data_IF_953826617195
#
_entry.id   IF_953826617195
#
_cell.length_a   1.000
_cell.length_b   1.000
_cell.length_c   1.000
_cell.angle_alpha   90.00
_cell.angle_beta   90.00
_cell.angle_gamma   90.00
#
_symmetry.space_group_name_H-M   'P 1'
#
loop_
_entity.id
_entity.type
_entity.pdbx_description
1 polymer ?
#
# COMPACT_ATOMS: atom_id res chain seq x y z
N UNK A 1 31.24 -9.99 12.98
CA UNK A 1 30.02 -10.14 12.58
C UNK A 1 29.69 -8.60 12.36
N UNK A 2 29.44 -8.38 10.93
CA UNK A 2 28.97 -7.11 10.59
C UNK A 2 27.71 -6.65 11.37
N UNK A 3 28.08 -5.74 12.49
CA UNK A 3 26.50 -5.22 12.62
C UNK A 3 25.52 -5.16 11.65
N UNK A 4 24.65 -5.35 11.74
CA UNK A 4 23.47 -4.73 10.67
C UNK A 4 22.37 -3.68 11.27
N UNK A 5 21.79 -2.65 10.28
CA UNK A 5 21.20 -1.92 10.92
C UNK A 5 20.18 -1.87 12.15
N UNK A 6 19.64 -3.68 12.23
CA UNK A 6 19.01 -4.04 13.05
C UNK A 6 19.42 -4.56 14.57
N UNK A 7 20.94 -3.98 14.30
CA UNK A 7 21.45 -4.23 15.33
C UNK A 7 21.54 -3.17 16.50
N UNK A 8 21.31 -1.58 15.59
CA UNK A 8 21.63 -0.57 16.32
C UNK A 8 19.98 0.11 16.49
N UNK A 9 19.31 -0.63 15.86
CA UNK A 9 17.95 0.08 16.25
C UNK A 9 17.70 -0.78 17.98
N UNK A 10 16.82 -0.40 19.03
CA UNK A 10 16.47 -0.73 19.95
C UNK A 10 15.24 -0.82 20.09
N UNK A 11 14.56 -1.55 19.03
CA UNK A 11 13.42 -2.02 18.83
C UNK A 11 12.46 -3.12 19.43
N UNK A 12 11.73 -2.77 20.08
CA UNK A 12 11.56 -3.83 21.18
C UNK A 12 10.51 -5.43 20.33
N UNK A 13 10.94 -6.30 20.09
CA UNK A 13 10.74 -7.70 19.60
C UNK A 13 8.86 -8.30 20.57
N UNK A 14 8.72 -7.17 21.05
CA UNK A 14 7.40 -8.25 22.15
C UNK A 14 6.68 -7.45 20.97
N UNK A 15 5.40 -8.45 21.04
CA UNK A 15 4.54 -8.93 19.89
C UNK A 15 3.45 -7.72 20.85
N UNK A 16 3.23 -7.99 22.01
CA UNK A 16 2.48 -6.61 22.95
C UNK A 16 2.72 -5.11 22.76
N UNK A 17 3.89 -5.00 23.01
CA UNK A 17 4.26 -3.64 22.33
C UNK A 17 4.02 -3.16 20.95
N UNK A 18 3.80 -3.80 19.91
CA UNK A 18 3.24 -4.16 18.51
C UNK A 18 2.37 -3.60 18.22
N UNK A 19 1.22 -4.70 18.50
CA UNK A 19 -0.16 -3.88 19.09
C UNK A 19 -0.33 -2.56 19.23
N UNK A 20 0.01 -2.35 20.34
CA UNK A 20 -0.26 -0.44 20.57
C UNK A 20 0.21 -0.05 19.68
N UNK A 21 1.48 -0.27 19.27
CA UNK A 21 2.21 0.71 18.13
C UNK A 21 1.27 0.67 16.59
N UNK A 22 0.89 -0.37 16.11
CA UNK A 22 0.56 -0.74 14.72
C UNK A 22 -1.09 0.00 14.84
N UNK A 23 -1.66 0.50 15.79
CA UNK A 23 -2.58 1.45 15.69
C UNK A 23 -2.39 3.32 16.00
N UNK A 24 -1.50 3.51 16.48
CA UNK A 24 -1.14 4.94 16.34
C UNK A 24 -1.11 5.61 15.10
N UNK A 25 -2.07 6.41 15.52
CA UNK A 25 -2.70 7.20 14.09
C UNK A 25 -1.35 8.26 13.94
N UNK A 26 -0.89 8.32 12.43
CA UNK A 26 -0.11 9.51 11.47
C UNK A 26 -0.67 10.75 11.82
N UNK A 27 0.20 11.56 11.46
CA UNK A 27 -0.71 13.02 12.00
C UNK A 27 -1.01 13.51 10.61
N UNK A 28 -2.23 14.33 10.05
CA UNK A 28 -2.57 15.48 9.00
C UNK A 28 -2.28 16.29 9.32
N UNK A 29 -1.09 16.97 8.63
CA UNK A 29 -0.73 18.05 8.12
C UNK A 29 -1.21 19.18 7.17
N UNK A 30 -1.38 20.80 7.52
CA UNK A 30 -2.07 21.50 6.77
C UNK A 30 -0.87 22.04 6.12
N UNK A 31 -0.35 22.23 4.82
CA UNK A 31 0.43 22.24 3.95
C UNK A 31 0.39 23.21 3.04
N UNK A 32 0.98 24.55 2.89
CA UNK A 32 1.22 25.06 1.70
C UNK A 32 2.34 25.11 0.89
N UNK A 33 1.46 24.83 -0.70
CA UNK A 33 2.54 25.06 -1.28
C UNK A 33 3.18 26.53 -1.69
N UNK A 34 4.75 26.08 -1.95
CA UNK A 34 5.50 27.62 -1.61
C UNK A 34 4.88 28.09 -2.59
N UNK A 35 4.89 27.43 -3.96
CA UNK A 35 5.04 28.65 -5.58
C UNK A 35 3.57 28.77 -6.03
N UNK A 36 2.39 27.80 -5.55
CA UNK A 36 1.07 28.59 -5.88
C UNK A 36 -0.01 29.03 -4.72
N UNK A 37 0.75 28.66 -2.99
CA UNK A 37 -0.18 29.07 -1.97
C UNK A 37 -1.28 28.81 -1.69
N UNK A 38 -1.49 27.32 -2.74
CA UNK A 38 -2.57 26.53 -2.30
C UNK A 38 -2.47 25.68 -1.18
N UNK A 39 -3.31 25.49 -0.47
CA UNK A 39 -3.49 24.44 0.82
C UNK A 39 -3.96 23.73 1.19
N UNK A 40 -3.30 22.11 1.19
CA UNK A 40 -3.72 20.89 1.18
C UNK A 40 -3.18 20.62 2.59
N UNK A 41 -3.95 19.30 2.97
CA UNK A 41 -4.11 18.82 4.19
C UNK A 41 -3.34 17.17 3.65
N UNK A 42 -2.20 17.05 4.39
CA UNK A 42 -1.74 15.44 4.34
C UNK A 42 -1.73 14.80 5.08
N UNK A 43 -2.26 13.17 4.60
CA UNK A 43 -2.62 12.00 5.89
C UNK A 43 -0.68 11.57 5.61
N UNK A 44 -0.22 11.68 6.82
CA UNK A 44 1.16 11.46 6.89
C UNK A 44 1.58 9.49 6.93
N UNK A 45 1.06 9.30 6.18
CA UNK A 45 1.74 7.42 6.70
C UNK A 45 3.03 7.24 6.63
N UNK A 46 3.72 7.92 6.02
CA UNK A 46 5.28 7.80 5.33
C UNK A 46 5.67 8.22 6.74
N UNK A 47 5.15 8.73 7.82
CA UNK A 47 5.99 8.88 9.16
C UNK A 47 5.33 7.63 10.42
N UNK A 48 5.12 6.54 9.52
CA UNK A 48 5.13 5.04 10.05
C UNK A 48 6.35 4.50 9.48
N UNK A 49 7.47 4.50 10.38
CA UNK A 49 8.91 4.16 9.75
C UNK A 49 9.08 3.43 10.97
N UNK A 50 8.84 2.50 11.93
CA UNK A 50 9.92 1.97 12.76
C UNK A 50 10.87 1.23 13.10
N UNK A 51 10.87 0.62 11.38
CA UNK A 51 12.33 -0.89 10.95
C UNK A 51 13.01 0.12 11.09
N UNK A 52 13.02 1.28 10.46
CA UNK A 52 14.15 2.35 9.31
C UNK A 52 15.20 2.99 10.35
N UNK A 53 16.27 3.69 10.16
CA UNK A 53 16.60 5.02 10.35
C UNK A 53 15.73 6.16 10.17
N UNK A 54 14.99 6.68 10.62
CA UNK A 54 14.52 7.99 10.62
C UNK A 54 14.95 9.15 10.68
N UNK A 55 15.32 9.87 9.69
CA UNK A 55 15.55 11.25 9.82
C UNK A 55 14.95 12.34 9.90
N UNK A 56 14.56 13.05 10.43
CA UNK A 56 13.44 13.82 10.12
C UNK A 56 12.40 14.35 9.02
N UNK A 57 11.77 13.01 8.97
CA UNK A 57 10.68 12.89 8.41
C UNK A 57 10.28 12.30 6.99
N UNK A 58 12.11 11.87 6.72
CA UNK A 58 12.84 11.58 5.81
C UNK A 58 13.14 9.86 5.74
N UNK A 59 12.96 8.71 4.65
CA UNK A 59 13.71 8.20 3.77
C UNK A 59 14.18 7.11 4.71
N UNK A 60 13.27 6.08 5.39
CA UNK A 60 13.64 4.66 6.03
C UNK A 60 12.10 4.11 5.73
N UNK A 61 12.45 2.72 5.92
CA UNK A 61 11.34 1.68 5.18
C UNK A 61 10.42 2.21 5.92
N UNK A 62 9.05 2.75 5.36
CA UNK A 62 8.06 3.70 5.95
C UNK A 62 6.25 3.03 4.92
N UNK A 63 5.26 3.91 5.67
CA UNK A 63 3.97 4.06 4.94
C UNK A 63 3.10 2.90 5.29
N UNK A 64 1.75 3.32 5.07
CA UNK A 64 0.75 2.06 5.38
C UNK A 64 0.50 0.37 5.25
N UNK A 65 1.45 -0.04 4.38
CA UNK A 65 1.99 -1.32 3.63
C UNK A 65 3.17 -2.21 4.83
N UNK A 66 3.95 -0.96 5.32
CA UNK A 66 4.87 -1.60 6.46
C UNK A 66 3.74 -1.51 7.62
N UNK A 67 2.97 -1.23 8.21
CA UNK A 67 1.84 -1.42 8.97
C UNK A 67 1.33 -2.76 8.73
N UNK A 68 0.94 -2.97 7.74
CA UNK A 68 0.16 -4.06 7.17
C UNK A 68 1.14 -5.19 7.19
N UNK A 69 1.99 -4.78 6.99
CA UNK A 69 3.16 -6.25 6.82
C UNK A 69 3.69 -6.64 8.02
N UNK A 70 4.09 -5.70 8.78
CA UNK A 70 4.21 -6.31 10.24
C UNK A 70 3.06 -6.77 10.80
N UNK A 71 2.05 -6.29 10.63
CA UNK A 71 0.56 -6.91 11.38
C UNK A 71 0.76 -8.57 10.74
N UNK A 72 0.47 -8.50 9.48
CA UNK A 72 0.88 -9.85 9.13
C UNK A 72 1.82 -10.80 9.56
N UNK A 73 3.09 -10.40 9.69
CA UNK A 73 4.05 -11.47 10.47
C UNK A 73 3.84 -11.76 11.65
N UNK A 74 2.89 -10.53 12.70
CA UNK A 74 3.03 -11.11 14.12
C UNK A 74 1.48 -11.85 14.05
N UNK A 75 0.79 -12.01 13.20
CA UNK A 75 -0.35 -12.59 13.43
C UNK A 75 0.38 -14.23 12.43
N UNK A 76 1.34 -14.45 11.98
CA UNK A 76 2.00 -15.63 11.14
C UNK A 76 2.84 -16.19 12.74
N UNK A 77 3.18 -15.49 13.36
CA UNK A 77 4.12 -15.87 14.81
C UNK A 77 3.30 -16.50 15.68
N UNK A 78 2.30 -15.92 15.61
CA UNK A 78 1.39 -16.30 16.85
C UNK A 78 0.34 -17.26 16.42
N UNK A 79 0.67 -17.89 15.15
CA UNK A 79 0.04 -18.98 14.75
C UNK A 79 1.43 -19.95 14.87
N UNK A 80 1.98 -19.85 14.97
CA UNK A 80 3.41 -20.70 15.00
C UNK A 80 4.56 -20.62 13.87
N UNK A 81 4.24 -20.13 12.64
CA UNK A 81 4.74 -19.52 12.33
C UNK A 81 6.31 -19.08 12.51
N UNK A 82 7.44 -19.52 11.37
CA UNK A 82 8.59 -18.63 11.18
C UNK A 82 8.69 -17.36 11.17
N UNK A 83 9.58 -16.82 11.49
CA UNK A 83 10.10 -15.06 11.23
C UNK A 83 10.12 -15.01 9.17
N UNK A 84 11.03 -16.33 9.19
CA UNK A 84 11.24 -16.14 7.98
C UNK A 84 10.02 -15.84 7.09
N UNK A 85 11.33 -14.99 5.80
CA UNK A 85 10.10 -14.56 4.86
C UNK A 85 10.37 -14.89 3.20
N UNK A 86 9.29 -15.56 2.74
CA UNK A 86 9.45 -15.82 1.17
C UNK A 86 8.80 -14.69 0.28
N UNK A 87 9.04 -13.62 -0.49
CA UNK A 87 8.22 -12.70 -1.21
C UNK A 87 8.91 -12.92 -2.91
N UNK A 88 7.73 -12.42 -3.55
CA UNK A 88 8.08 -12.22 -4.86
C UNK A 88 7.67 -10.69 -5.32
N UNK A 89 8.79 -10.37 -6.24
CA UNK A 89 8.48 -8.42 -6.60
C UNK A 89 9.03 -8.22 -8.04
N UNK A 90 9.57 -6.80 -8.25
CA UNK A 90 10.06 -6.56 -9.58
C UNK A 90 11.44 -5.81 -8.94
N UNK A 91 11.99 -5.27 -9.72
CA UNK A 91 13.39 -4.50 -9.28
C UNK A 91 12.91 -3.43 -8.59
N UNK A 92 12.41 -2.98 -8.54
CA UNK A 92 12.12 -1.03 -8.11
C UNK A 92 10.73 -0.89 -7.36
N UNK A 93 10.51 -2.10 -7.12
CA UNK A 93 8.98 -2.32 -5.89
C UNK A 93 10.15 -2.09 -4.29
N UNK A 94 9.40 -1.30 -3.34
CA UNK A 94 9.73 -0.82 -1.95
C UNK A 94 9.28 -1.92 -0.98
N UNK A 95 8.39 -2.88 -1.76
CA UNK A 95 8.05 -4.66 -1.22
C UNK A 95 9.26 -4.76 -0.37
N UNK A 96 10.41 -5.13 -1.25
CA UNK A 96 11.49 -5.95 -1.59
C UNK A 96 12.46 -5.77 0.01
N UNK A 97 12.52 -4.20 0.10
CA UNK A 97 13.25 -4.03 1.52
C UNK A 97 12.32 -3.99 2.65
N UNK A 98 11.06 -3.48 2.34
CA UNK A 98 9.91 -3.53 3.55
C UNK A 98 9.95 -4.99 3.71
N UNK A 99 9.46 -6.13 3.38
CA UNK A 99 9.87 -7.78 3.69
C UNK A 99 10.78 -7.99 4.07
N UNK A 100 11.98 -7.46 3.93
CA UNK A 100 13.27 -8.07 4.72
C UNK A 100 13.54 -7.12 5.96
N UNK A 101 13.34 -5.90 6.06
CA UNK A 101 13.25 -5.34 6.93
C UNK A 101 12.07 -6.07 8.56
N UNK A 102 10.87 -6.27 7.84
CA UNK A 102 10.07 -6.72 8.49
C UNK A 102 10.78 -8.58 9.40
N UNK A 103 11.09 -9.13 8.58
CA UNK A 103 11.59 -10.32 8.90
C UNK A 103 12.57 -10.29 9.73
N UNK A 104 13.52 -9.35 9.43
CA UNK A 104 15.10 -9.39 10.00
C UNK A 104 14.50 -8.79 11.26
N UNK A 105 13.85 -7.89 11.24
CA UNK A 105 13.06 -7.43 12.98
C UNK A 105 12.87 -8.59 13.93
N UNK A 106 11.92 -9.41 13.24
CA UNK A 106 11.98 -10.74 13.95
C UNK A 106 12.85 -11.27 14.30
N UNK A 107 13.88 -11.55 13.66
CA UNK A 107 14.59 -12.25 13.70
C UNK A 107 15.09 -13.64 12.58
N UNK A 108 14.33 -13.41 11.66
CA UNK A 108 14.06 -13.87 10.44
C UNK A 108 15.01 -13.69 9.13
N UNK A 109 15.05 -14.49 8.33
CA UNK A 109 15.80 -14.75 6.95
C UNK A 109 14.60 -14.47 6.18
N UNK A 110 14.84 -13.75 5.23
CA UNK A 110 14.37 -13.13 3.93
C UNK A 110 15.11 -13.75 2.34
N UNK A 111 14.08 -14.83 1.38
CA UNK A 111 14.32 -14.61 0.09
C UNK A 111 13.23 -14.23 -0.61
N UNK A 112 13.81 -13.15 -1.22
CA UNK A 112 13.47 -12.62 -2.49
C UNK A 112 13.35 -12.78 -3.95
N UNK A 113 12.09 -12.89 -4.32
CA UNK A 113 12.38 -13.95 -6.16
C UNK A 113 11.82 -12.47 -6.58
N UNK A 114 13.31 -12.18 -7.44
CA UNK A 114 13.25 -11.06 -8.11
C UNK A 114 12.79 -11.34 -9.57
N UNK A 115 11.73 -10.61 -9.98
CA UNK A 115 11.64 -10.56 -11.62
C UNK A 115 12.43 -9.36 -12.45
N UNK A 116 13.47 -10.63 -12.80
CA UNK A 116 14.83 -9.54 -13.50
C UNK A 116 15.19 -10.35 -14.44
N UNK A 117 15.31 -9.44 -15.92
CA UNK A 117 16.25 -9.75 -16.94
C UNK A 117 17.59 -10.43 -17.19
N UNK A 118 18.14 -9.49 -15.73
CA UNK A 118 19.80 -9.03 -15.59
C UNK A 118 20.13 -9.31 -14.27
N UNK A 119 20.52 -10.11 -13.65
CA UNK A 119 20.56 -9.89 -12.26
C UNK A 119 21.78 -9.73 -11.77
N UNK A 120 22.71 -9.02 -13.01
CA UNK A 120 24.11 -8.65 -12.64
C UNK A 120 23.88 -6.73 -12.72
N UNK A 121 22.94 -6.41 -13.20
CA UNK A 121 22.55 -5.10 -13.09
C UNK A 121 21.81 -4.77 -12.16
N UNK A 122 21.03 -5.60 -11.41
CA UNK A 122 19.92 -5.12 -10.46
C UNK A 122 20.65 -4.51 -9.00
N UNK A 123 21.84 -4.64 -8.57
CA UNK A 123 22.35 -4.22 -7.98
C UNK A 123 22.33 -2.15 -7.93
N UNK A 124 22.54 -2.03 -8.97
CA UNK A 124 22.11 -0.56 -9.51
C UNK A 124 20.63 0.30 -9.32
N UNK A 125 19.87 -0.49 -8.66
CA UNK A 125 18.47 -0.35 -8.24
C UNK A 125 18.43 -0.33 -6.44
N UNK A 126 18.30 1.11 -6.43
CA UNK A 126 18.38 1.01 -4.64
C UNK A 126 17.46 0.08 -3.79
N UNK A 127 16.32 -0.40 -4.37
CA UNK A 127 15.08 -0.98 -3.53
C UNK A 127 16.16 -2.52 -3.74
N UNK A 128 16.82 -2.71 -4.53
CA UNK A 128 17.42 -4.02 -4.24
C UNK A 128 18.92 -3.80 -3.60
N UNK A 129 19.72 -2.73 -3.74
CA UNK A 129 20.89 -2.64 -3.01
C UNK A 129 20.39 -2.43 -1.40
N UNK A 130 19.22 -1.91 -0.78
CA UNK A 130 18.48 -1.65 0.49
C UNK A 130 18.09 -2.86 0.91
N UNK A 131 17.51 -3.87 -0.31
CA UNK A 131 17.41 -5.24 0.47
C UNK A 131 18.37 -6.35 0.72
N UNK A 132 19.34 -6.01 -0.18
CA UNK A 132 20.53 -6.67 -0.20
C UNK A 132 21.31 -6.26 0.97
N UNK A 133 21.12 -5.14 1.37
CA UNK A 133 21.80 -4.53 2.99
C UNK A 133 21.27 -4.89 3.76
N UNK A 134 19.93 -4.74 4.09
CA UNK A 134 19.58 -5.99 5.42
C UNK A 134 19.14 -7.32 5.39
N UNK A 135 20.14 -7.90 4.15
CA UNK A 135 20.54 -9.30 4.34
C UNK A 135 19.34 -10.09 3.45
N UNK A 136 18.58 -9.70 2.55
CA UNK A 136 17.90 -10.33 1.57
C UNK A 136 18.68 -11.53 0.44
N UNK A 137 18.44 -12.88 0.41
CA UNK A 137 18.77 -13.78 -0.25
C UNK A 137 18.22 -13.56 -1.82
N UNK A 138 18.58 -13.19 -2.99
CA UNK A 138 17.65 -13.32 -3.98
C UNK A 138 17.82 -14.46 -4.82
N UNK A 139 16.58 -14.89 -4.91
CA UNK A 139 16.44 -15.96 -6.37
C UNK A 139 15.53 -15.16 -7.58
N UNK A 140 16.79 -15.50 -8.41
CA UNK A 140 16.05 -14.23 -9.79
C UNK A 140 15.27 -15.12 -11.20
N UNK A 141 14.19 -14.88 -11.33
CA UNK A 141 13.56 -15.30 -12.72
C UNK A 141 13.43 -14.37 -13.79
N UNK A 142 13.05 -14.64 -14.62
CA UNK A 142 13.52 -14.10 -16.36
C UNK A 142 12.32 -13.11 -16.28
N UNK A 143 11.24 -12.80 -15.64
CA UNK A 143 9.96 -12.25 -15.45
C UNK A 143 9.39 -11.42 -14.62
N UNK A 144 9.27 -10.49 -14.81
CA UNK A 144 8.13 -9.40 -13.25
C UNK A 144 6.78 -9.77 -13.19
N UNK A 145 5.97 -10.99 -14.16
CA UNK A 145 5.02 -11.59 -13.77
C UNK A 145 4.51 -12.20 -12.61
N UNK A 146 3.29 -12.11 -12.15
CA UNK A 146 3.00 -12.31 -10.95
C UNK A 146 2.97 -14.09 -11.50
N UNK A 147 2.46 -14.20 -12.68
CA UNK A 147 2.19 -15.94 -12.91
C UNK A 147 3.56 -16.83 -12.96
N UNK A 148 5.13 -16.05 -13.16
CA UNK A 148 6.11 -16.44 -13.00
C UNK A 148 6.54 -16.61 -11.70
N UNK A 149 6.67 -15.62 -10.84
CA UNK A 149 7.24 -15.29 -9.70
C UNK A 149 6.22 -16.10 -8.43
N UNK A 150 5.22 -15.96 -8.23
CA UNK A 150 3.92 -16.87 -7.27
C UNK A 150 4.86 -17.88 -7.02
N UNK A 151 4.52 -18.46 -8.59
CA UNK A 151 5.30 -20.29 -8.24
C UNK A 151 6.26 -20.87 -7.67
N UNK A 152 7.38 -20.04 -7.95
CA UNK A 152 8.81 -20.13 -7.61
C UNK A 152 8.77 -19.68 -5.94
N UNK A 153 8.25 -18.70 -5.61
CA UNK A 153 7.90 -18.87 -3.92
C UNK A 153 7.50 -19.44 -3.89
N UNK A 154 6.48 -20.30 -4.08
CA UNK A 154 5.66 -21.17 -3.17
C UNK A 154 6.79 -22.72 -2.83
N UNK A 155 7.32 -23.01 -4.34
CA UNK A 155 8.38 -23.71 -4.09
C UNK A 155 9.64 -23.77 -3.25
N UNK A 156 10.09 -22.58 -3.32
CA UNK A 156 11.28 -22.23 -2.41
C UNK A 156 10.19 -22.35 -0.84
N UNK A 157 9.04 -22.14 -0.47
CA UNK A 157 8.95 -22.14 1.04
C UNK A 157 8.98 -23.76 1.44
N UNK A 158 8.34 -25.06 0.62
CA UNK A 158 8.10 -25.90 0.22
C UNK A 158 9.65 -26.60 0.50
N UNK A 159 10.75 -25.53 -0.19
CA UNK A 159 12.04 -26.53 -0.37
C UNK A 159 12.69 -25.78 0.80
N UNK A 160 12.68 -24.51 1.56
CA UNK A 160 13.95 -23.46 2.33
C UNK A 160 13.12 -23.74 3.82
N UNK A 161 12.05 -23.53 4.22
CA UNK A 161 11.23 -23.66 5.13
C UNK A 161 9.68 -23.50 5.19
N UNK A 162 9.12 -24.58 5.03
CA UNK A 162 7.36 -24.64 5.13
C UNK A 162 6.83 -23.92 6.15
N UNK A 163 7.13 -23.83 7.65
CA UNK A 163 7.16 -22.50 8.18
C UNK A 163 7.12 -21.11 8.08
N UNK A 164 8.01 -21.05 6.67
CA UNK A 164 8.15 -19.46 6.11
C UNK A 164 7.01 -18.71 5.98
N UNK A 165 6.80 -17.18 6.43
CA UNK A 165 5.54 -16.17 5.83
C UNK A 165 6.18 -15.98 4.39
N UNK A 166 4.87 -16.55 3.16
CA UNK A 166 4.47 -15.88 2.08
C UNK A 166 3.85 -14.87 2.03
N UNK A 167 4.60 -13.92 1.86
CA UNK A 167 4.16 -12.32 1.58
C UNK A 167 4.08 -12.27 0.35
N UNK A 168 2.31 -12.13 -0.39
CA UNK A 168 2.34 -12.13 -1.60
C UNK A 168 2.37 -10.59 -2.33
N UNK A 169 2.79 -10.74 -3.37
CA UNK A 169 2.88 -9.94 -4.10
C UNK A 169 1.79 -8.55 -4.10
N UNK A 170 1.99 -6.92 -3.59
CA UNK A 170 1.49 -6.20 -3.33
C UNK A 170 1.07 -6.22 -2.45
N UNK A 171 1.35 -7.01 -1.18
CA UNK A 171 0.54 -7.03 -0.39
C UNK A 171 -0.71 -7.93 0.05
N UNK A 172 -1.46 -8.49 -1.12
CA UNK A 172 -2.53 -8.65 -1.54
C UNK A 172 -3.08 -10.36 -1.02
N UNK A 173 -3.96 -9.88 0.02
CA UNK A 173 -4.78 -11.56 0.36
C UNK A 173 -5.51 -12.07 -0.24
N UNK A 174 -5.19 -12.82 -0.78
CA UNK A 174 -6.09 -13.60 -1.77
C UNK A 174 -7.58 -14.40 -0.81
N UNK A 175 -8.54 -14.21 -1.33
CA UNK A 175 -9.91 -14.45 -0.39
C UNK A 175 -9.71 -16.01 -0.57
N UNK A 176 -9.28 -16.89 -1.63
CA UNK A 176 -9.37 -18.20 -1.66
C UNK A 176 -8.19 -19.09 -0.44
N UNK A 177 -7.56 -18.26 -0.19
CA UNK A 177 -6.29 -18.63 1.02
C UNK A 177 -6.40 -18.16 2.13
N UNK A 178 -6.52 -17.11 2.49
CA UNK A 178 -7.13 -16.55 3.52
C UNK A 178 -8.34 -16.39 4.15
N UNK A 179 -8.82 -16.57 5.62
CA UNK A 179 -9.74 -16.24 6.00
C UNK A 179 -10.35 -15.41 5.86
N UNK A 180 -11.60 -14.87 5.82
CA UNK A 180 -12.62 -14.07 6.12
C UNK A 180 -11.85 -12.68 7.20
N UNK A 181 -11.74 -13.38 8.53
CA UNK A 181 -11.68 -12.60 9.56
C UNK A 181 -9.74 -11.82 9.49
N UNK A 182 -9.15 -12.75 8.83
CA UNK A 182 -7.66 -12.63 8.65
C UNK A 182 -7.96 -11.15 7.63
N UNK A 183 -8.95 -11.11 6.41
CA UNK A 183 -8.62 -10.28 5.40
C UNK A 183 -9.33 -9.20 6.15
N UNK A 184 -10.28 -9.53 6.88
CA UNK A 184 -10.78 -7.63 7.38
C UNK A 184 -10.04 -7.22 8.42
N UNK A 185 -9.64 -8.10 9.54
CA UNK A 185 -8.20 -7.54 10.44
C UNK A 185 -7.27 -6.44 9.60
N UNK A 186 -6.57 -7.30 8.58
CA UNK A 186 -5.83 -6.27 7.83
C UNK A 186 -5.88 -4.92 7.34
N UNK A 187 -7.47 -5.11 6.58
CA UNK A 187 -8.05 -3.83 6.16
C UNK A 187 -8.88 -3.17 7.47
N UNK A 188 -9.04 -3.82 8.23
CA UNK A 188 -9.64 -2.71 9.52
C UNK A 188 -8.31 -1.94 10.32
N UNK A 189 -7.07 -2.42 10.42
CA UNK A 189 -6.24 -2.15 10.98
C UNK A 189 -5.31 -1.11 10.12
N UNK A 190 -5.28 -0.92 8.31
CA UNK A 190 -5.48 0.14 7.92
C UNK A 190 -6.01 1.39 7.99
N UNK A 191 -7.62 1.06 8.04
CA UNK A 191 -8.86 1.65 8.44
C UNK A 191 -8.77 2.56 9.35
N UNK A 192 -7.93 2.17 10.39
CA UNK A 192 -7.87 2.95 11.65
C UNK A 192 -7.66 4.49 11.62
N UNK A 193 -6.48 4.38 10.45
CA UNK A 193 -5.88 5.93 10.08
C UNK A 193 -7.08 6.73 9.60
N UNK A 194 -8.31 6.80 8.90
CA UNK A 194 -8.89 7.42 9.27
C UNK A 194 -9.47 8.25 10.49
N UNK A 195 -9.69 7.68 11.76
CA UNK A 195 -10.45 8.23 12.58
C UNK A 195 -9.95 9.48 12.88
N UNK A 196 -8.38 10.07 12.51
CA UNK A 196 -8.03 11.52 13.62
C UNK A 196 -8.04 12.19 11.90
N UNK A 197 -8.70 12.07 10.62
CA UNK A 197 -9.38 12.64 9.85
C UNK A 197 -10.18 13.98 9.96
N UNK A 198 -9.58 15.49 10.14
CA UNK A 198 -10.00 16.47 10.50
C UNK A 198 -11.87 16.64 9.79
N UNK A 199 -12.63 17.16 10.37
CA UNK A 199 -14.01 16.51 10.23
C UNK A 199 -14.56 17.86 9.28
N UNK A 200 -13.50 18.51 9.13
CA UNK A 200 -13.94 19.75 7.98
C UNK A 200 -13.53 19.12 7.11
N UNK A 201 -12.78 18.50 6.38
CA UNK A 201 -12.12 17.34 5.19
C UNK A 201 -13.44 16.87 4.54
N UNK A 202 -13.91 17.28 3.16
CA UNK A 202 -14.83 17.37 2.37
C UNK A 202 -14.61 16.39 1.17
N UNK A 203 -13.06 16.27 0.69
CA UNK A 203 -12.39 15.65 -0.79
C UNK A 203 -11.27 14.97 -0.20
N UNK A 204 -11.54 13.83 -0.35
CA UNK A 204 -9.95 12.66 -0.03
C UNK A 204 -9.78 11.84 -0.85
N UNK A 205 -8.16 12.29 -1.88
CA UNK A 205 -7.41 12.31 -2.75
C UNK A 205 -6.55 10.78 -2.57
N UNK A 206 -6.70 9.63 -2.70
CA UNK A 206 -5.71 8.71 -3.02
C UNK A 206 -5.19 8.10 -3.85
N UNK A 207 -3.85 7.72 -4.29
CA UNK A 207 -3.37 7.39 -4.86
C UNK A 207 -3.34 5.12 -5.01
N UNK A 208 -4.45 5.12 -6.16
CA UNK A 208 -4.66 3.54 -6.02
C UNK A 208 -3.76 2.91 -7.37
N UNK A 209 -2.97 2.09 -6.30
CA UNK A 209 -2.24 1.23 -7.11
C UNK A 209 -2.44 -0.49 -7.00
N UNK A 210 -2.23 -1.02 -5.99
CA UNK A 210 -2.74 -2.24 -5.87
C UNK A 210 -4.43 -2.15 -5.38
N UNK A 211 -4.26 -0.87 -4.73
CA UNK A 211 -5.93 -0.85 -3.77
C UNK A 211 -6.18 -1.29 -2.47
N UNK A 212 -4.83 -2.13 -2.08
CA UNK A 212 -5.07 -1.90 -0.82
C UNK A 212 -5.19 -1.23 0.16
N UNK A 213 -4.43 0.13 0.26
CA UNK A 213 -4.70 1.35 0.96
C UNK A 213 -5.82 1.62 1.40
N UNK A 214 -6.64 1.86 -0.96
CA UNK A 214 -7.83 2.34 -1.00
C UNK A 214 -8.63 1.75 -0.14
N UNK A 215 -9.10 -0.02 -0.14
CA UNK A 215 -9.84 -0.77 0.61
C UNK A 215 -9.73 -0.51 1.78
N UNK A 216 -8.69 -0.32 2.57
CA UNK A 216 -8.32 0.13 4.17
C UNK A 216 -8.96 1.42 4.61
N UNK A 217 -8.60 2.45 3.54
CA UNK A 217 -9.40 3.44 4.35
C UNK A 217 -11.39 3.54 3.71
N UNK A 218 -11.32 2.88 3.00
CA UNK A 218 -13.15 2.93 2.51
C UNK A 218 -13.61 2.05 3.90
N UNK A 219 -12.86 0.63 3.99
CA UNK A 219 -13.21 0.33 5.47
C UNK A 219 -13.00 1.29 6.86
N UNK A 220 -12.62 2.14 6.77
CA UNK A 220 -12.07 3.28 7.84
C UNK A 220 -13.28 4.51 7.61
N UNK A 221 -13.51 4.25 6.50
CA UNK A 221 -14.48 5.31 6.43
C UNK A 221 -16.07 4.76 6.86
N UNK A 222 -16.10 3.78 6.95
CA UNK A 222 -17.55 2.47 7.30
C UNK A 222 -17.29 2.16 8.93
N UNK A 223 -15.82 2.54 9.34
CA UNK A 223 -15.47 2.43 11.09
C UNK A 223 -15.52 4.04 11.75
N UNK A 224 -15.38 4.72 10.96
CA UNK A 224 -15.46 6.19 11.35
C UNK A 224 -15.56 7.04 10.31
N UNK A 225 -17.62 7.32 10.47
CA UNK A 225 -17.53 8.51 9.60
C UNK A 225 -17.46 9.48 9.67
N UNK A 226 -17.29 10.04 8.20
CA UNK A 226 -16.80 11.89 8.82
C UNK A 226 -17.95 12.14 7.66
N UNK A 227 -18.93 13.09 8.57
CA UNK A 227 -20.15 13.76 8.21
C UNK A 227 -19.77 14.87 6.96
N UNK A 228 -18.75 15.69 7.25
CA UNK A 228 -18.58 16.79 5.92
C UNK A 228 -18.03 16.18 5.01
N UNK A 229 -17.30 14.85 4.53
CA UNK A 229 -17.08 13.95 3.20
C UNK A 229 -18.13 13.82 2.73
N UNK A 230 -17.77 14.57 1.45
CA UNK A 230 -18.77 14.19 0.20
C UNK A 230 -17.78 13.52 -1.23
N UNK A 231 -17.06 13.88 -1.31
CA UNK A 231 -16.17 12.79 -2.05
C UNK A 231 -14.59 12.06 -1.84
N UNK A 232 -14.07 10.84 -2.55
CA UNK A 232 -13.41 10.37 -2.53
C UNK A 232 -13.07 9.75 -3.85
N UNK A 233 -11.57 10.32 -3.56
CA UNK A 233 -10.74 10.29 -5.36
C UNK A 233 -9.68 9.03 -5.57
N UNK A 234 -10.48 8.12 -6.05
CA UNK A 234 -9.61 6.82 -6.37
C UNK A 234 -8.43 7.20 -7.32
N UNK A 235 -7.43 7.25 -7.40
CA UNK A 235 -6.67 7.88 -9.08
C UNK A 235 -5.73 6.76 -9.24
N UNK A 236 -6.12 5.85 -9.99
CA UNK A 236 -5.53 5.12 -10.72
C UNK A 236 -4.19 4.89 -11.48
N UNK A 237 -2.93 4.26 -10.68
CA UNK A 237 -1.84 4.60 -11.27
C UNK A 237 -1.47 3.22 -11.47
N UNK A 238 -2.05 1.93 -11.72
CA UNK A 238 -1.66 1.07 -12.32
C UNK A 238 -3.35 0.16 -12.55
N UNK A 239 -2.98 -1.00 -12.94
CA UNK A 239 -4.44 -1.74 -13.28
C UNK A 239 -5.82 -1.27 -12.61
N UNK A 240 -6.48 -1.40 -13.44
CA UNK A 240 -8.05 -1.21 -12.66
C UNK A 240 -8.18 -2.19 -11.83
N UNK A 241 -8.85 -2.32 -10.02
CA UNK A 241 -8.67 -3.42 -9.38
C UNK A 241 -9.87 -2.63 -8.54
N UNK A 242 -10.97 -2.56 -9.32
CA UNK A 242 -12.02 -1.57 -8.76
C UNK A 242 -13.24 -3.04 -8.32
N UNK A 243 -12.78 -4.45 -9.10
CA UNK A 243 -13.85 -5.57 -8.81
C UNK A 243 -13.22 -6.06 -7.52
N UNK A 244 -11.87 -5.71 -7.26
CA UNK A 244 -10.95 -6.20 -6.17
C UNK A 244 -11.55 -5.26 -5.00
N UNK A 245 -11.72 -4.50 -4.66
CA UNK A 245 -12.29 -3.15 -3.93
C UNK A 245 -13.08 -3.99 -3.53
N UNK A 246 -14.71 -4.13 -4.32
CA UNK A 246 -15.76 -4.41 -3.53
C UNK A 246 -16.06 -5.91 -3.32
N UNK A 247 -14.82 -7.04 -4.11
CA UNK A 247 -14.97 -8.36 -3.28
C UNK A 247 -14.21 -7.99 -1.68
N UNK A 248 -13.48 -7.21 -1.81
CA UNK A 248 -13.22 -6.82 -0.07
C UNK A 248 -14.01 -6.34 0.26
N UNK A 249 -14.48 -5.67 0.50
CA UNK A 249 -15.38 -4.81 0.80
C UNK A 249 -16.45 -5.25 1.59
N UNK A 250 -16.97 -6.00 0.52
CA UNK A 250 -17.99 -7.29 0.89
C UNK A 250 -17.60 -8.44 2.20
N UNK A 251 -16.40 -9.05 1.94
CA UNK A 251 -16.31 -9.89 2.73
C UNK A 251 -15.79 -9.44 4.20
N UNK A 252 -15.69 -7.73 4.25
CA UNK A 252 -14.76 -6.89 5.54
C UNK A 252 -16.37 -6.53 6.39
N UNK A 253 -17.06 -6.01 5.59
CA UNK A 253 -18.96 -5.98 5.58
C UNK A 253 -19.79 -6.78 6.33
N UNK A 254 -19.12 -8.34 6.06
CA UNK A 254 -20.44 -9.29 6.72
C UNK A 254 -18.91 -9.84 8.36
N UNK A 255 -17.87 -9.88 7.68
CA UNK A 255 -17.19 -10.13 9.00
C UNK A 255 -16.78 -8.89 10.23
N UNK A 256 -16.82 -7.92 10.01
CA UNK A 256 -16.66 -6.84 10.75
C UNK A 256 -17.79 -6.22 11.00
N UNK A 257 -18.97 -6.73 11.04
CA UNK A 257 -20.33 -6.19 10.85
C UNK A 257 -21.06 -4.57 10.23
N UNK A 258 -20.43 -4.55 9.39
CA UNK A 258 -20.30 -3.19 8.88
C UNK A 258 -21.39 -3.17 7.75
N UNK A 259 -22.99 -3.24 7.79
CA UNK A 259 -23.62 -3.30 6.77
C UNK A 259 -23.87 -2.31 5.50
N UNK A 260 -23.07 -0.96 6.10
CA UNK A 260 -23.19 0.38 5.35
C UNK A 260 -21.69 0.37 4.29
N UNK A 261 -20.87 -0.40 4.33
CA UNK A 261 -19.16 -0.04 3.90
C UNK A 261 -19.52 0.02 2.75
N UNK A 262 -20.39 -0.31 1.96
CA UNK A 262 -20.86 -0.01 0.71
C UNK A 262 -21.93 0.85 -0.03
N UNK A 263 -22.27 1.93 1.09
CA UNK A 263 -23.20 2.89 0.67
C UNK A 263 -22.76 3.95 0.37
N UNK A 264 -21.89 4.19 -1.00
CA UNK A 264 -21.51 5.39 -1.28
C UNK A 264 -21.40 5.15 -3.39
N UNK A 265 -22.00 6.60 -3.60
CA UNK A 265 -22.44 6.36 -5.09
C UNK A 265 -20.67 6.50 -5.50
N UNK A 266 -21.25 5.50 -6.66
CA UNK A 266 -19.87 5.42 -7.72
C UNK A 266 -19.77 5.81 -8.96
N UNK A 267 -18.84 7.18 -9.04
CA UNK A 267 -18.53 7.42 -10.17
C UNK A 267 -17.30 7.28 -11.16
N UNK A 268 -17.70 6.56 -12.37
CA UNK A 268 -16.59 6.33 -13.06
C UNK A 268 -16.00 7.29 -14.31
N UNK A 269 -15.03 7.96 -14.38
CA UNK A 269 -14.38 9.39 -14.87
C UNK A 269 -13.58 8.25 -16.34
N UNK A 270 -14.51 8.33 -17.14
CA UNK A 270 -13.88 8.27 -18.74
C UNK A 270 -13.29 9.27 -19.36
N UNK A 271 -12.23 8.70 -19.63
CA UNK A 271 -11.41 9.54 -20.88
C UNK A 271 -11.71 9.22 -22.12
N UNK A 272 -11.99 10.59 -22.31
CA UNK A 272 -12.58 11.12 -23.84
C UNK A 272 -12.08 10.05 -24.41
N UNK A 273 -10.71 10.05 -24.89
CA UNK A 273 -9.96 9.60 -25.81
C UNK A 273 -9.53 7.71 -25.44
N UNK A 274 -10.43 7.57 -24.50
CA UNK A 274 -9.75 5.49 -24.56
C UNK A 274 -11.19 5.22 -25.46
N UNK A 275 -10.85 4.03 -25.95
CA UNK A 275 -12.04 3.18 -26.32
C UNK A 275 -12.05 2.21 -25.92
N UNK A 276 -12.99 1.99 -25.24
CA UNK A 276 -12.89 0.75 -24.26
C UNK A 276 -13.21 -0.58 -25.05
N UNK A 277 -12.65 -1.71 -24.76
CA UNK A 277 -12.67 -3.31 -25.10
C UNK A 277 -13.95 -3.68 -24.77
N UNK A 278 -14.62 -4.07 -25.77
CA UNK A 278 -16.19 -5.37 -25.75
C UNK A 278 -16.46 -5.50 -23.91
N UNK A 279 -15.14 -5.93 -23.41
CA UNK A 279 -15.16 -6.39 -21.90
C UNK A 279 -15.63 -5.02 -21.21
N UNK A 280 -14.78 -4.26 -21.13
CA UNK A 280 -15.43 -3.01 -20.12
C UNK A 280 -16.09 -2.23 -20.43
N UNK A 281 -16.79 -2.19 -21.47
CA UNK A 281 -18.67 -2.38 -22.11
C UNK A 281 -19.45 -2.75 -20.43
N UNK A 282 -18.72 -4.20 -20.44
CA UNK A 282 -20.08 -5.14 -20.23
C UNK A 282 -19.30 -4.62 -18.70
N UNK A 283 -18.99 -4.00 -17.63
CA UNK A 283 -18.64 -4.24 -16.69
C UNK A 283 -18.99 -2.24 -16.42
N UNK A 284 -19.23 -1.85 -17.19
CA UNK A 284 -19.73 -0.14 -17.05
C UNK A 284 -20.94 -0.65 -17.03
N UNK A 285 -21.85 -1.37 -17.47
CA UNK A 285 -23.59 -1.47 -17.62
C UNK A 285 -23.44 -2.06 -16.46
N UNK A 286 -23.16 -2.64 -15.97
CA UNK A 286 -23.58 -3.51 -14.32
C UNK A 286 -23.04 -2.74 -13.20
N UNK A 287 -22.89 -1.21 -13.28
CA UNK A 287 -22.86 -0.48 -12.31
C UNK A 287 -24.37 -0.17 -11.98
N UNK A 288 -25.55 -1.11 -12.20
CA UNK A 288 -26.43 -0.85 -11.54
C UNK A 288 -26.78 -0.77 -10.11
N UNK A 289 -26.88 0.26 -9.61
CA UNK A 289 -26.54 0.60 -8.31
C UNK A 289 -27.60 -0.28 -7.11
N UNK A 290 -26.52 -1.13 -6.52
CA UNK A 290 -26.79 -2.27 -5.91
C UNK A 290 -27.81 -1.61 -4.79
N UNK A 291 -27.59 -0.52 -4.24
CA UNK A 291 -28.65 -0.12 -3.71
C UNK A 291 -29.91 -0.14 -3.91
N UNK A 292 -30.44 0.39 -5.28
CA UNK A 292 -31.59 -0.01 -5.75
C UNK A 292 -32.24 -1.34 -5.70
N UNK A 293 -31.45 -2.28 -5.78
CA UNK A 293 -32.22 -4.08 -5.57
C UNK A 293 -32.32 -4.06 -3.58
N UNK A 294 -31.61 -3.46 -3.21
CA UNK A 294 -31.37 -3.98 -1.73
C UNK A 294 -32.39 -3.15 -0.86
N UNK A 295 -32.69 -1.96 -1.35
CA UNK A 295 -34.59 -1.26 -0.69
C UNK A 295 -34.91 -1.66 -0.81
N UNK A 296 -35.51 -3.22 -0.87
CA UNK A 296 -36.51 -3.78 -0.74
C UNK A 296 -36.44 -4.87 0.65
N UNK A 297 -35.28 -5.18 1.24
CA UNK A 297 -35.48 -6.22 2.12
C UNK A 297 -34.62 -5.30 3.36
N UNK A 298 -35.09 -3.76 3.33
CA UNK A 298 -34.81 -3.52 4.90
C UNK A 298 -36.03 -3.73 6.15
N UNK A 299 -35.33 -4.00 7.26
CA UNK A 299 -36.01 -4.77 8.58
C UNK A 299 -36.96 -3.36 8.85
N UNK A 300 -38.22 -3.91 9.22
CA UNK A 300 -39.05 -2.13 9.76
C UNK A 300 -38.70 -1.45 10.75
N UNK A 301 -37.77 -1.74 11.83
CA UNK A 301 -37.28 -1.15 13.16
C UNK A 301 -36.36 -0.55 13.20
N UNK A 302 -34.97 -0.37 12.35
CA UNK A 302 -33.79 -0.05 12.94
C UNK A 302 -33.78 1.80 12.52
N UNK A 303 -33.80 2.43 13.54
CA UNK A 303 -33.19 3.67 13.17
C UNK A 303 -33.07 4.03 12.56
N UNK A 304 -33.19 5.69 11.12
CA UNK A 304 -32.53 5.67 10.20
C UNK A 304 -30.98 6.41 10.70
N UNK A 305 -29.72 5.41 10.33
CA UNK A 305 -29.10 6.00 10.50
C UNK A 305 -28.63 6.68 9.47
N UNK A 306 -28.58 7.71 9.16
CA UNK A 306 -28.28 8.92 8.20
C UNK A 306 -26.91 8.71 7.71
N UNK A 307 -26.12 7.23 7.88
CA UNK A 307 -24.66 7.79 7.59
C UNK A 307 -24.43 8.72 5.88
N UNK A 308 -23.67 9.81 6.59
CA UNK A 308 -23.21 10.64 5.45
C UNK A 308 -22.98 9.84 3.97
N UNK A 309 -23.45 10.09 2.74
CA UNK A 309 -23.22 9.51 1.54
C UNK A 309 -22.17 10.46 1.03
N UNK A 310 -21.20 9.76 0.64
CA UNK A 310 -20.18 10.47 -0.12
C UNK A 310 -20.21 9.80 -1.66
N UNK A 311 -19.82 10.31 -2.36
CA UNK A 311 -19.37 9.91 -3.85
C UNK A 311 -18.22 9.06 -3.89
N UNK A 312 -17.83 7.97 -4.85
CA UNK A 312 -16.11 7.59 -5.05
C UNK A 312 -16.06 7.91 -6.28
N UNK A 313 -15.16 8.39 -6.66
CA UNK A 313 -14.50 9.02 -8.19
C UNK A 313 -13.63 8.01 -8.30
N UNK A 314 -13.43 7.10 -9.61
CA UNK A 314 -12.30 6.72 -10.11
C UNK A 314 -11.83 7.40 -11.43
N UNK A 315 -10.43 7.70 -11.41
CA UNK A 315 -10.01 7.91 -12.66
C UNK A 315 -8.90 6.91 -12.69
N UNK A 316 -8.56 6.31 -13.88
CA UNK A 316 -7.87 5.66 -14.34
C UNK A 316 -6.41 6.23 -15.21
N UNK A 317 -5.47 5.98 -15.09
CA UNK A 317 -4.68 6.57 -16.03
C UNK A 317 -3.73 6.82 -16.18
N UNK A 318 -3.75 4.46 -15.78
CA UNK A 318 -2.58 3.85 -16.42
C UNK A 318 -3.36 3.16 -17.54
N UNK A 319 -5.16 3.13 -17.77
CA UNK A 319 -5.80 2.44 -18.50
C UNK A 319 -5.48 3.78 -20.05
N UNK A 320 -5.56 4.73 -19.34
CA UNK A 320 -6.02 5.71 -20.68
C UNK A 320 -4.10 6.20 -21.09
N UNK A 321 -3.59 5.63 -20.45
CA UNK A 321 -1.94 5.54 -21.03
C UNK A 321 -1.54 7.19 -20.70
N UNK A 322 -1.94 8.14 -19.85
CA UNK A 322 -1.25 8.96 -19.52
C UNK A 322 0.08 8.88 -18.35
N UNK A 323 -0.11 7.40 -17.90
CA UNK A 323 0.94 7.01 -17.33
C UNK A 323 1.28 5.35 -17.22
N UNK A 324 2.64 5.13 -17.57
CA UNK A 324 3.30 4.17 -17.29
C UNK A 324 3.33 3.20 -16.03
N UNK A 325 3.52 2.15 -15.49
CA UNK A 325 3.53 1.81 -14.07
C UNK A 325 5.03 2.50 -13.38
N UNK A 326 5.90 1.95 -14.85
CA UNK A 326 7.33 2.12 -14.53
C UNK A 326 7.78 3.57 -14.55
N UNK A 327 7.36 4.45 -15.57
CA UNK A 327 7.31 5.87 -15.19
C UNK A 327 7.71 6.94 -13.28
N UNK A 328 8.70 7.43 -13.62
CA UNK A 328 8.62 8.18 -12.30
C UNK A 328 8.26 9.92 -13.07
N UNK A 329 7.83 10.34 -11.64
CA UNK A 329 7.81 11.47 -11.41
C UNK A 329 7.82 12.35 -10.31
N UNK A 330 8.83 13.13 -10.53
CA UNK A 330 9.51 13.58 -9.14
C UNK A 330 7.96 14.83 -8.76
N UNK A 331 8.10 14.85 -7.75
CA UNK A 331 7.04 16.02 -7.24
C UNK A 331 7.26 16.32 -5.92
N UNK A 332 7.64 17.89 -5.52
CA UNK A 332 7.83 18.07 -4.40
C UNK A 332 6.37 19.27 -3.60
N UNK A 333 5.81 18.89 -2.93
CA UNK A 333 4.97 19.99 -1.98
C UNK A 333 5.44 20.26 -0.61
N UNK A 334 5.33 21.54 -1.15
CA UNK A 334 6.28 22.40 0.01
C UNK A 334 7.48 21.59 0.51
N UNK A 335 7.64 21.16 1.43
CA UNK A 335 8.93 20.39 2.12
C UNK A 335 8.87 18.81 2.04
N UNK A 336 7.53 18.31 1.18
CA UNK A 336 7.21 16.73 1.08
C UNK A 336 7.58 16.58 0.12
N UNK A 337 8.95 15.69 -0.31
CA UNK A 337 9.12 14.77 -1.14
C UNK A 337 7.89 13.55 -1.78
N UNK A 338 7.49 13.78 -2.01
CA UNK A 338 6.04 12.84 -2.76
C UNK A 338 7.28 11.44 -3.65
N UNK A 339 6.40 10.36 -3.66
CA UNK A 339 6.93 9.17 -3.94
C UNK A 339 6.91 9.53 -5.41
N UNK A 340 7.88 9.22 -6.41
CA UNK A 340 7.50 9.68 -7.71
C UNK A 340 7.17 8.78 -8.56
N UNK A 341 7.21 7.17 -7.78
CA UNK A 341 6.05 6.24 -8.17
C UNK A 341 4.96 6.24 -8.44
N UNK A 342 4.31 6.96 -7.18
CA UNK A 342 2.95 6.74 -7.01
C UNK A 342 2.62 8.18 -6.39
N UNK A 343 2.35 8.97 -5.43
CA UNK A 343 2.08 10.37 -5.30
C UNK A 343 2.37 11.51 -6.11
N UNK A 344 3.78 11.16 -6.36
CA UNK A 344 4.07 12.21 -7.95
C UNK A 344 3.14 12.18 -8.95
N UNK A 345 2.89 11.09 -9.49
CA UNK A 345 1.98 10.91 -10.68
C UNK A 345 0.61 11.16 -10.47
N UNK A 346 -0.39 11.18 -9.57
CA UNK A 346 -0.83 11.18 -8.92
C UNK A 346 -1.07 12.94 -8.61
N UNK A 347 -0.13 13.66 -7.74
CA UNK A 347 -0.29 15.06 -7.73
C UNK A 347 0.25 15.63 -8.83
N UNK A 348 1.25 15.30 -10.35
CA UNK A 348 0.95 15.99 -11.27
C UNK A 348 0.16 15.76 -12.33
N UNK A 349 -0.79 14.93 -12.25
CA UNK A 349 -2.06 14.68 -12.91
C UNK A 349 -2.98 15.30 -12.22
N UNK A 350 -3.17 16.03 -11.09
CA UNK A 350 -4.35 16.76 -10.30
C UNK A 350 -3.66 18.22 -10.82
N UNK A 351 -2.84 18.44 -10.99
CA UNK A 351 -1.74 19.99 -11.02
C UNK A 351 -2.45 20.33 -12.60
N UNK A 352 -2.40 19.42 -13.53
CA UNK A 352 -2.39 19.77 -14.93
C UNK A 352 -3.80 19.89 -15.21
N UNK A 353 -4.77 18.78 -14.80
CA UNK A 353 -6.51 18.50 -15.07
C UNK A 353 -7.49 18.59 -14.28
N UNK A 354 -7.07 18.73 -12.93
CA UNK A 354 -7.53 18.63 -11.68
C UNK A 354 -7.45 19.81 -10.62
N UNK A 355 -6.71 21.30 -10.82
CA UNK A 355 -6.18 21.88 -10.03
C UNK A 355 -7.24 22.44 -8.52
N UNK A 356 -8.43 22.22 -8.63
CA UNK A 356 -9.76 22.72 -8.20
C UNK A 356 -9.52 21.79 -6.80
N UNK A 357 -9.12 20.52 -7.51
CA UNK A 357 -9.35 19.60 -5.95
C UNK A 357 -8.56 19.65 -4.97
N UNK A 358 -7.40 20.71 -4.71
CA UNK A 358 -6.26 20.63 -3.91
C UNK A 358 -6.54 22.30 -3.50
N UNK A 359 -7.63 22.04 -2.00
CA UNK A 359 -7.81 23.04 -1.48
C UNK A 359 -7.61 23.01 -0.18
N UNK A 360 -8.12 23.70 0.97
CA UNK A 360 -7.77 23.81 2.50
C UNK A 360 -8.99 22.64 2.70
N UNK A 361 -10.08 22.02 2.41
CA UNK A 361 -10.75 21.07 2.65
C UNK A 361 -10.50 19.55 2.09
N UNK A 362 -9.54 19.76 1.14
CA UNK A 362 -8.97 18.72 0.78
C UNK A 362 -8.09 17.77 1.54
N UNK A 363 -8.02 16.37 1.60
CA UNK A 363 -6.77 15.75 2.28
C UNK A 363 -5.84 15.04 1.45
N UNK A 364 -4.60 14.80 1.33
CA UNK A 364 -4.24 14.20 0.15
C UNK A 364 -3.64 12.88 0.93
N UNK A 365 -3.70 11.70 0.44
CA UNK A 365 -3.37 10.42 1.58
C UNK A 365 -1.74 10.13 0.70
N UNK A 366 -0.40 10.20 1.93
CA UNK A 366 0.77 9.59 1.13
C UNK A 366 0.11 8.30 2.01
N UNK A 367 0.57 7.11 1.13
CA UNK A 367 0.45 6.10 1.52
C UNK A 367 1.96 5.66 1.64
N UNK A 368 3.17 6.21 1.86
CA UNK A 368 4.34 6.21 2.14
C UNK A 368 5.27 6.75 1.02
N UNK A 369 6.35 6.66 1.79
CA UNK A 369 7.58 8.10 1.01
C UNK A 369 8.45 6.88 0.09
N UNK A 370 9.39 7.27 -0.95
CA UNK A 370 10.50 6.99 -1.91
C UNK A 370 11.28 6.63 -0.35
N UNK A 371 12.25 5.15 0.16
CA UNK A 371 13.26 5.37 0.91
C UNK A 371 14.63 5.47 0.07
N UNK A 372 15.43 6.23 0.48
CA UNK A 372 16.11 6.61 0.26
C UNK A 372 17.58 5.87 0.59
N UNK A 373 18.80 5.23 0.03
CA UNK A 373 19.19 4.21 0.19
C UNK A 373 20.77 5.48 0.95
N UNK A 374 21.10 6.01 0.25
CA UNK A 374 22.14 7.42 0.80
C UNK A 374 22.00 7.98 1.97
N UNK A 375 20.54 8.03 2.25
CA UNK A 375 20.21 9.10 3.61
C UNK A 375 20.29 8.12 4.53
N UNK A 376 20.29 6.11 4.29
CA UNK A 376 19.87 5.34 5.49
C UNK A 376 21.04 5.05 5.48
N UNK A 377 22.08 4.93 4.32
CA UNK A 377 23.76 4.65 4.41
C UNK A 377 24.74 6.11 5.59
N UNK A 378 23.84 7.15 5.45
CA UNK A 378 24.56 8.48 5.63
C UNK A 378 24.27 8.14 7.53
N UNK A 379 22.85 7.89 7.94
CA UNK A 379 22.35 7.27 9.47
C UNK A 379 23.27 6.48 9.87
N UNK A 380 23.71 5.28 9.34
CA UNK A 380 24.09 4.05 9.67
C UNK A 380 25.82 3.93 9.06
N UNK A 381 26.90 4.85 9.22
CA UNK A 381 27.90 4.71 8.52
C UNK A 381 28.91 4.18 8.73
N UNK A 382 28.36 3.13 9.89
CA UNK A 382 29.07 2.67 10.42
C UNK A 382 29.23 0.93 10.14
N UNK A 383 27.77 0.62 8.91
CA UNK A 383 27.11 -0.91 8.61
C UNK A 383 27.86 -0.53 7.06
N UNK A 384 28.47 -1.87 6.63
CA UNK A 384 29.24 -1.87 5.66
C UNK A 384 28.05 -2.56 4.62
N UNK A 385 27.93 -1.90 3.36
CA UNK A 385 27.27 -2.46 2.47
C UNK A 385 27.47 -3.20 1.56
N UNK A 386 26.57 -4.75 0.96
CA UNK A 386 27.75 -5.87 0.43
C UNK A 386 27.96 -5.09 -0.80
N UNK A 387 29.04 -5.78 -1.51
CA UNK A 387 29.71 -5.03 -2.63
C UNK A 387 28.75 -5.99 -3.89
N UNK A 388 28.23 -7.44 -3.49
CA UNK A 388 27.15 -7.74 -4.71
C UNK A 388 26.02 -8.40 -4.29
N UNK A 389 25.01 -8.57 -4.77
CA UNK A 389 23.64 -9.45 -4.72
C UNK A 389 23.89 -10.65 -4.15
N UNK A 390 23.40 -11.04 -3.49
CA UNK A 390 23.47 -12.61 -3.03
C UNK A 390 22.69 -12.89 -3.67
N UNK A 391 23.05 -14.11 -4.32
CA UNK A 391 22.48 -14.77 -5.75
C UNK A 391 22.31 -16.64 -4.95
N UNK A 392 21.06 -17.04 -4.55
CA UNK A 392 20.94 -18.32 -4.58
C UNK A 392 20.47 -19.17 -5.38
N UNK A 393 20.34 -18.71 -6.76
CA UNK A 393 19.68 -19.58 -7.55
C UNK A 393 18.84 -18.07 -8.66
N UNK A 394 19.54 -18.87 -9.93
CA UNK A 394 19.12 -18.07 -11.47
C UNK A 394 18.60 -18.63 -11.80
N UNK A 395 16.91 -18.85 -11.95
CA UNK A 395 16.18 -19.80 -12.98
C UNK A 395 15.60 -18.98 -14.30
N UNK A 396 16.40 -19.31 -15.39
CA UNK A 396 15.87 -18.63 -16.88
C UNK A 396 14.64 -18.71 -16.73
N UNK A 397 13.75 -17.60 -17.70
CA UNK A 397 12.36 -17.80 -17.86
C UNK A 397 11.80 -18.70 -19.03
#
# INVERSE_FOLDING_TARGET
MNKTIFDTLSFNRDLVHWEDYLYKHTPCELIANPETNQQVWFKREDYFAPLSCYMNGKQGINGSKLRQAIWLMMEHLKAGGSPDLIHGTVVGSPQSPMATAVSRHFGGKTTTVLGATKPTTCMNHDMVSMSAWFGSEFNFVGSGYNSTIQPRCKKLIEQLNPKAYYLEYGITLDHTVHSPERIAGFHMLGGEQVANIPDHITDLIIPAGSCNSCTSILTGLAMHPKPNLKNVYLIGIGPNRLDFIESRLRIIGKQANLPHITDFTRRYHDNPDYVYGKKDLQHASKSVSLAGLLSGIRPKNEPDIVLPRFEVHHWDLHTTNWVRYNDLMDYQWGDIELHPRYEGKVMTWIQEHKPELLNENSLFWIVGSKPYLEAMKAACSELSMPEHVPVNEFVPS
#
